data_IF_317989155249
#
_entry.id   IF_317989155249
#
_cell.length_a   1.000
_cell.length_b   1.000
_cell.length_c   1.000
_cell.angle_alpha   90.00
_cell.angle_beta   90.00
_cell.angle_gamma   90.00
#
_symmetry.space_group_name_H-M   'P 1'
#
loop_
_entity.id
_entity.type
_entity.pdbx_description
1 polymer ?
#
# COMPACT_ATOMS: atom_id res chain seq x y z
N UNK A 1 -15.57 -6.04 -0.69
CA UNK A 1 -16.64 -6.59 -1.13
C UNK A 1 -15.85 -7.07 -2.22
N UNK A 2 -15.07 -6.48 -3.04
CA UNK A 2 -14.61 -7.14 -4.56
C UNK A 2 -13.85 -8.46 -4.20
N UNK A 3 -12.97 -8.48 -3.29
CA UNK A 3 -12.29 -9.63 -2.99
C UNK A 3 -13.46 -10.80 -3.25
N UNK A 4 -14.49 -10.97 -2.76
CA UNK A 4 -15.47 -12.07 -2.33
C UNK A 4 -15.42 -12.72 -3.80
N UNK A 5 -15.21 -12.10 -4.80
CA UNK A 5 -15.14 -12.57 -6.22
C UNK A 5 -14.05 -13.65 -6.61
N UNK A 6 -12.72 -13.53 -5.96
CA UNK A 6 -11.81 -14.36 -5.97
C UNK A 6 -11.63 -15.73 -4.79
N UNK A 7 -11.74 -16.72 -5.09
CA UNK A 7 -10.92 -17.87 -4.55
C UNK A 7 -9.59 -18.32 -4.32
N UNK A 8 -9.17 -19.01 -3.56
CA UNK A 8 -7.93 -19.51 -3.38
C UNK A 8 -6.40 -18.41 -3.39
N UNK A 9 -6.87 -17.38 -2.83
CA UNK A 9 -6.31 -16.08 -2.78
C UNK A 9 -5.77 -16.03 -1.12
N UNK A 10 -4.40 -15.86 -1.27
CA UNK A 10 -3.60 -15.51 0.41
C UNK A 10 -3.24 -13.68 0.35
N UNK A 11 -4.37 -13.55 2.03
CA UNK A 11 -4.11 -12.06 2.28
C UNK A 11 -3.28 -11.80 3.51
N UNK A 12 -2.10 -11.02 3.56
CA UNK A 12 -1.14 -10.86 4.80
C UNK A 12 -1.54 -9.16 4.96
N UNK A 13 -1.98 -8.99 5.83
CA UNK A 13 -2.24 -7.63 6.39
C UNK A 13 -1.84 -7.25 7.96
N UNK A 14 -1.17 -6.37 8.30
CA UNK A 14 -1.11 -5.99 9.90
C UNK A 14 -1.99 -5.29 10.42
N UNK A 15 -3.13 -4.91 9.55
CA UNK A 15 -4.49 -3.89 10.14
C UNK A 15 -5.56 -5.01 10.52
N UNK A 16 -5.71 -4.80 11.74
CA UNK A 16 -7.11 -5.83 12.74
C UNK A 16 -8.36 -5.58 11.70
N UNK A 17 -8.99 -4.13 11.12
CA UNK A 17 -9.83 -3.76 10.45
C UNK A 17 -9.81 -4.54 9.32
N UNK A 18 -8.70 -5.07 8.40
CA UNK A 18 -8.91 -5.76 7.15
C UNK A 18 -9.29 -7.21 7.93
N UNK A 19 -8.64 -7.68 8.53
CA UNK A 19 -8.71 -8.82 8.73
C UNK A 19 -10.12 -8.81 8.87
N UNK A 20 -10.71 -8.35 10.32
CA UNK A 20 -12.43 -8.17 10.49
C UNK A 20 -12.75 -8.35 9.06
N UNK A 21 -12.60 -7.50 8.11
CA UNK A 21 -13.90 -6.74 7.10
C UNK A 21 -13.63 -8.04 5.92
N UNK A 22 -12.32 -9.07 5.77
CA UNK A 22 -11.67 -10.60 5.31
C UNK A 22 -12.65 -11.51 5.90
N UNK A 23 -12.75 -11.89 6.93
CA UNK A 23 -13.23 -13.07 7.83
C UNK A 23 -14.75 -12.88 7.64
N UNK A 24 -15.75 -11.58 7.45
CA UNK A 24 -17.07 -11.68 7.29
C UNK A 24 -17.21 -12.05 5.47
N UNK A 25 -16.05 -12.36 4.79
CA UNK A 25 -16.62 -12.68 3.41
C UNK A 25 -16.83 -13.90 3.11
N UNK A 26 -17.71 -14.69 2.56
CA UNK A 26 -18.10 -16.00 2.13
C UNK A 26 -17.89 -16.54 1.17
N UNK A 27 -16.01 -16.53 1.12
CA UNK A 27 -14.94 -17.16 0.14
C UNK A 27 -13.89 -18.03 0.52
N UNK A 28 -12.82 -18.88 -0.02
CA UNK A 28 -12.09 -19.38 0.47
C UNK A 28 -10.97 -18.45 0.37
N UNK A 29 -10.64 -18.17 1.56
CA UNK A 29 -9.06 -16.97 1.17
C UNK A 29 -8.34 -17.79 2.45
N UNK A 30 -7.13 -17.54 2.54
CA UNK A 30 -5.83 -17.87 3.61
C UNK A 30 -5.47 -16.08 3.71
N UNK A 31 -5.72 -15.63 5.47
CA UNK A 31 -5.75 -15.05 6.23
C UNK A 31 -4.66 -14.77 6.78
N UNK A 32 -3.41 -14.33 6.36
CA UNK A 32 -2.29 -14.05 7.17
C UNK A 32 -2.35 -12.66 7.97
N UNK A 33 -2.08 -12.73 9.55
CA UNK A 33 -1.50 -11.35 10.31
C UNK A 33 -0.24 -12.18 10.85
N UNK A 34 0.83 -10.84 10.91
CA UNK A 34 1.59 -10.86 11.43
C UNK A 34 1.57 -10.41 12.57
N UNK A 35 2.69 -10.78 13.99
CA UNK A 35 2.22 -10.33 15.96
C UNK A 35 3.30 -9.15 15.70
N UNK A 36 3.10 -9.03 17.02
CA UNK A 36 4.03 -7.67 17.19
C UNK A 36 3.37 -6.93 17.97
N UNK A 37 3.89 -5.57 18.70
CA UNK A 37 3.23 -4.64 19.38
C UNK A 37 1.77 -4.03 18.40
N UNK A 38 0.75 -4.14 19.12
CA UNK A 38 -0.32 -3.62 18.66
C UNK A 38 -0.15 -2.12 18.99
N UNK A 39 -0.65 -1.57 17.83
CA UNK A 39 -0.98 0.03 18.36
C UNK A 39 -2.58 0.49 17.90
N UNK A 40 -3.29 0.45 19.31
CA UNK A 40 -4.69 1.15 19.30
C UNK A 40 -4.83 1.84 18.27
N UNK A 41 -4.05 3.09 18.21
CA UNK A 41 -4.47 4.52 17.23
C UNK A 41 -4.84 4.11 15.55
N UNK A 42 -3.89 3.13 15.39
CA UNK A 42 -4.11 2.26 13.82
C UNK A 42 -4.88 1.10 13.76
N UNK A 43 -5.36 -0.03 14.93
CA UNK A 43 -5.77 -0.75 15.02
C UNK A 43 -4.79 -1.63 14.21
N UNK A 44 -3.28 -2.13 14.31
CA UNK A 44 -2.56 -2.32 13.70
C UNK A 44 -1.61 -3.33 14.24
N UNK A 45 -0.83 -3.97 14.08
CA UNK A 45 0.99 -4.66 14.54
C UNK A 45 2.15 -3.94 13.70
N UNK A 46 2.88 -3.93 14.44
CA UNK A 46 4.30 -3.32 14.09
C UNK A 46 5.69 -3.74 15.60
N UNK A 47 6.31 -3.51 14.79
CA UNK A 47 7.64 -3.55 15.28
C UNK A 47 8.35 -5.12 14.65
N UNK A 48 9.52 -5.27 15.06
CA UNK A 48 10.35 -6.55 14.62
C UNK A 48 9.72 -7.69 14.31
N UNK A 49 8.87 -8.45 14.99
CA UNK A 49 8.01 -9.70 14.62
C UNK A 49 7.32 -9.34 13.48
N UNK A 50 6.74 -8.05 13.16
CA UNK A 50 5.61 -8.14 11.99
C UNK A 50 6.42 -7.93 11.36
N UNK A 51 8.05 -7.00 11.07
CA UNK A 51 8.59 -6.94 9.85
C UNK A 51 9.16 -8.21 9.38
N UNK A 52 9.71 -9.08 10.33
CA UNK A 52 10.32 -10.33 10.43
C UNK A 52 9.14 -11.16 10.00
N UNK A 53 7.47 -11.56 10.27
CA UNK A 53 6.83 -12.05 9.36
C UNK A 53 6.73 -11.71 8.04
N UNK A 54 6.71 -10.55 7.24
CA UNK A 54 6.71 -10.14 5.93
C UNK A 54 8.07 -10.57 5.44
N UNK A 55 8.79 -10.59 5.75
CA UNK A 55 10.38 -11.31 5.35
C UNK A 55 10.54 -12.29 4.69
N UNK A 56 9.28 -13.29 5.90
CA UNK A 56 9.31 -14.24 4.98
C UNK A 56 8.55 -14.86 4.03
N UNK A 57 7.93 -14.40 3.28
CA UNK A 57 6.99 -14.71 1.80
C UNK A 57 7.89 -13.75 1.25
N UNK A 58 6.86 -13.72 -0.36
CA UNK A 58 7.00 -13.20 -1.35
C UNK A 58 5.49 -13.35 -2.00
N UNK A 59 4.86 -11.55 -2.33
CA UNK A 59 3.57 -11.54 -2.53
C UNK A 59 4.37 -10.92 -3.70
N UNK A 60 2.66 -11.27 -4.79
CA UNK A 60 2.67 -10.86 -5.74
C UNK A 60 2.38 -9.41 -5.87
N UNK A 61 1.19 -9.25 -5.10
CA UNK A 61 0.71 -7.62 -5.22
C UNK A 61 0.98 -6.93 -3.58
N UNK A 62 1.34 -6.02 -3.12
CA UNK A 62 1.14 -4.69 -2.05
C UNK A 62 0.08 -3.71 -2.69
N UNK A 63 -1.54 -3.45 -1.76
CA UNK A 63 -2.06 -2.33 -1.96
C UNK A 63 -1.47 -1.71 -1.00
N UNK A 64 -1.15 0.00 -0.79
CA UNK A 64 -0.50 0.43 0.10
C UNK A 64 -1.41 1.86 -0.18
N UNK A 65 -1.74 2.71 1.21
CA UNK A 65 -2.10 3.92 1.13
C UNK A 65 -0.81 4.52 1.36
N UNK A 66 -0.58 6.10 1.48
CA UNK A 66 0.22 7.06 2.13
C UNK A 66 -0.28 8.28 2.13
N UNK A 67 0.50 8.76 3.29
CA UNK A 67 0.33 10.59 3.61
C UNK A 67 1.32 11.21 2.54
N UNK A 68 1.75 11.11 1.57
CA UNK A 68 1.84 12.00 0.53
C UNK A 68 3.52 11.00 -0.47
N UNK A 69 3.38 11.85 -1.82
CA UNK A 69 3.90 11.37 -2.21
C UNK A 69 4.89 12.69 -3.05
N UNK A 70 6.49 12.62 -2.70
CA UNK A 70 6.96 13.40 -3.66
C UNK A 70 7.64 12.77 -4.28
N UNK A 71 8.23 13.74 -5.67
CA UNK A 71 8.94 12.90 -6.62
C UNK A 71 10.27 13.02 -6.92
N UNK A 72 11.22 13.25 -5.20
CA UNK A 72 12.67 12.99 -5.14
C UNK A 72 12.53 12.28 -4.01
N UNK A 73 11.37 12.33 -3.01
CA UNK A 73 11.89 11.95 -1.29
C UNK A 73 11.52 10.57 -1.52
N UNK A 74 9.95 10.23 -2.84
CA UNK A 74 8.92 8.99 -2.84
C UNK A 74 7.83 9.08 -1.68
N UNK A 75 7.84 7.90 -1.40
CA UNK A 75 6.22 7.53 -0.56
C UNK A 75 6.75 7.80 0.83
N UNK A 76 5.92 8.86 1.70
CA UNK A 76 6.07 9.37 2.74
C UNK A 76 4.95 9.02 3.41
N UNK A 77 5.84 9.12 5.00
CA UNK A 77 4.21 9.21 6.08
C UNK A 77 4.96 9.66 6.75
N UNK A 78 3.44 10.23 7.96
CA UNK A 78 3.47 10.66 9.23
C UNK A 78 4.34 10.24 10.53
N UNK A 79 4.02 8.09 10.25
CA UNK A 79 3.82 7.30 11.15
C UNK A 79 5.16 6.96 11.65
N UNK A 80 5.40 7.13 12.29
CA UNK A 80 7.23 6.97 13.16
C UNK A 80 6.92 5.18 13.07
N UNK A 81 6.27 4.25 12.98
CA UNK A 81 6.21 2.98 13.37
C UNK A 81 6.62 2.15 11.40
N UNK A 82 7.08 3.14 10.83
CA UNK A 82 6.53 2.77 9.09
C UNK A 82 7.68 1.68 8.61
N UNK A 83 8.39 1.11 9.52
CA UNK A 83 8.99 -0.35 8.84
C UNK A 83 8.76 -1.12 9.02
N UNK A 84 7.34 -1.45 9.30
CA UNK A 84 6.29 -2.64 8.58
C UNK A 84 6.48 -2.11 7.35
N UNK A 85 5.92 -0.96 6.72
CA UNK A 85 5.39 -0.80 5.51
C UNK A 85 6.71 -1.01 4.32
N UNK A 86 8.18 -0.81 4.86
CA UNK A 86 8.59 -1.53 4.07
C UNK A 86 9.36 -2.44 3.97
N UNK A 87 9.14 -3.13 4.80
CA UNK A 87 9.29 -4.91 4.22
C UNK A 87 8.18 -5.24 3.97
N UNK A 88 6.64 -4.50 4.25
CA UNK A 88 5.97 -4.99 3.19
C UNK A 88 6.22 -4.37 1.20
N UNK A 89 6.90 -3.54 0.92
CA UNK A 89 7.14 -2.87 -0.25
C UNK A 89 8.61 -4.18 -0.67
N UNK A 90 9.53 -4.30 0.24
CA UNK A 90 10.43 -5.46 -0.25
C UNK A 90 9.64 -7.05 -0.34
N UNK A 91 8.80 -7.04 0.31
CA UNK A 91 8.45 -8.16 -0.09
C UNK A 91 7.33 -8.44 -1.32
N UNK A 92 7.12 -7.10 -2.05
CA UNK A 92 5.54 -7.47 -3.16
C UNK A 92 6.94 -7.39 -4.22
N UNK A 93 5.96 -8.25 -5.27
CA UNK A 93 6.92 -7.95 -6.72
C UNK A 93 6.02 -6.48 -7.52
N UNK A 94 4.95 -6.35 -7.04
CA UNK A 94 4.08 -5.07 -7.65
C UNK A 94 3.56 -4.87 -5.91
N UNK A 95 4.13 -3.14 -6.38
CA UNK A 95 3.73 -1.90 -5.33
C UNK A 95 2.71 -0.94 -5.94
N UNK A 96 1.70 -0.92 -5.84
CA UNK A 96 0.34 -0.33 -5.95
C UNK A 96 0.09 0.79 -5.01
N UNK A 97 0.31 1.59 -5.24
CA UNK A 97 -0.07 2.72 -4.39
C UNK A 97 -2.18 3.21 -4.84
N UNK A 98 -2.52 3.61 -3.12
CA UNK A 98 -3.75 4.04 -3.47
C UNK A 98 -3.89 5.46 -2.46
N UNK A 99 -4.18 6.43 -2.90
CA UNK A 99 -3.79 7.89 -2.84
C UNK A 99 -4.72 8.52 -3.91
N UNK A 100 -5.40 9.66 -3.04
CA UNK A 100 -6.03 10.83 -3.55
C UNK A 100 -5.48 12.18 -3.44
N UNK A 101 -5.50 12.73 -4.52
CA UNK A 101 -5.09 14.16 -5.19
C UNK A 101 -4.70 14.63 -4.33
N UNK A 102 -4.97 14.87 -2.85
CA UNK A 102 -4.60 15.59 -1.88
C UNK A 102 -3.33 15.21 -1.34
N UNK A 103 -2.66 13.95 -1.48
CA UNK A 103 -0.99 13.61 -1.36
C UNK A 103 -0.20 13.78 -2.08
N UNK A 104 -0.46 14.21 -2.95
CA UNK A 104 0.69 15.01 -4.34
C UNK A 104 1.31 15.95 -3.92
N UNK A 105 2.71 16.04 -3.84
CA UNK A 105 3.83 17.00 -3.10
C UNK A 105 3.78 17.26 -2.25
N UNK A 106 3.54 16.37 -1.21
CA UNK A 106 3.36 16.42 0.22
C UNK A 106 4.52 15.45 0.11
N UNK A 107 5.27 15.70 1.34
CA UNK A 107 6.25 15.38 2.05
C UNK A 107 6.70 15.27 3.10
N UNK A 108 5.98 13.86 3.74
CA UNK A 108 6.21 13.62 5.29
C UNK A 108 7.14 13.75 6.05
N UNK A 109 7.62 13.51 7.20
CA UNK A 109 9.19 13.35 7.62
C UNK A 109 10.10 11.62 7.41
N UNK A 110 8.82 10.34 7.21
CA UNK A 110 9.27 9.46 6.99
C UNK A 110 9.11 9.01 6.07
N UNK A 111 10.20 8.02 5.46
CA UNK A 111 10.00 7.81 3.76
C UNK A 111 10.20 6.34 4.08
N UNK A 112 9.06 5.79 3.41
CA UNK A 112 8.69 4.08 2.84
C UNK A 112 9.48 3.90 2.09
N UNK A 113 9.36 4.20 0.36
CA UNK A 113 10.53 3.98 -0.40
C UNK A 113 10.32 4.37 -1.43
N UNK A 114 11.23 4.76 -2.70
CA UNK A 114 11.45 5.39 -3.44
C UNK A 114 10.16 5.27 -4.56
N UNK A 115 10.18 6.27 -5.34
CA UNK A 115 8.93 5.81 -6.53
C UNK A 115 9.53 4.63 -7.55
N UNK A 116 11.16 4.42 -7.59
CA UNK A 116 11.36 3.28 -8.20
C UNK A 116 10.73 2.03 -7.97
N UNK A 117 10.62 2.00 -6.44
CA UNK A 117 9.69 0.43 -6.28
C UNK A 117 8.03 0.67 -6.20
N UNK A 118 7.72 1.79 -6.84
CA UNK A 118 6.01 1.95 -7.34
C UNK A 118 6.29 1.45 -8.47
N UNK A 119 4.90 0.47 -9.14
CA UNK A 119 4.50 0.57 -10.46
C UNK A 119 3.68 0.68 -11.16
N UNK A 120 2.43 1.03 -9.68
CA UNK A 120 0.80 1.05 -10.32
C UNK A 120 0.98 2.22 -9.02
N UNK A 121 -0.10 3.54 -9.67
CA UNK A 121 -0.76 4.45 -8.84
C UNK A 121 -2.13 4.18 -9.31
N UNK A 122 -2.85 4.41 -8.47
CA UNK A 122 -4.25 4.51 -8.35
C UNK A 122 -5.39 5.89 -7.92
N UNK A 123 -5.43 6.71 -8.26
CA UNK A 123 -5.74 8.31 -7.36
C UNK A 123 -7.02 8.83 -8.09
N UNK A 124 -7.68 9.88 -7.69
CA UNK A 124 -8.65 10.69 -9.10
C UNK A 124 -8.39 11.19 -10.04
N UNK A 125 -9.22 12.28 -10.15
CA UNK A 125 -9.08 12.99 -11.13
C UNK A 125 -8.88 14.33 -11.09
N UNK A 126 -8.31 14.76 -9.92
CA UNK A 126 -7.62 15.72 -8.93
C UNK A 126 -5.96 15.91 -8.96
N UNK A 127 -5.45 14.49 -9.84
CA UNK A 127 -4.46 14.38 -9.77
C UNK A 127 -3.53 15.74 -11.34
N UNK A 128 -2.77 16.25 -11.00
CA UNK A 128 -2.24 17.40 -10.85
C UNK A 128 -1.15 16.82 -12.78
N UNK A 129 -1.56 17.66 -13.93
CA UNK A 129 -1.08 16.76 -14.86
C UNK A 129 0.31 16.97 -14.76
N UNK A 130 1.45 17.28 -14.69
CA UNK A 130 2.46 17.78 -14.29
C UNK A 130 2.89 16.92 -13.44
N UNK A 131 2.40 16.08 -12.84
CA UNK A 131 2.57 15.24 -11.72
C UNK A 131 2.39 13.78 -12.07
N UNK A 132 1.41 13.81 -13.30
CA UNK A 132 1.37 12.47 -13.30
C UNK A 132 2.27 12.03 -14.85
N UNK A 133 2.57 13.08 -15.46
CA UNK A 133 3.45 12.94 -16.63
C UNK A 133 4.84 12.92 -16.00
N UNK A 134 4.99 13.41 -14.44
CA UNK A 134 6.53 12.87 -14.22
C UNK A 134 6.59 11.68 -13.45
N UNK A 135 5.23 11.33 -12.93
CA UNK A 135 5.15 9.71 -12.35
C UNK A 135 5.24 8.80 -13.73
N UNK A 136 4.74 8.99 -14.80
CA UNK A 136 4.80 8.04 -16.06
C UNK A 136 6.19 7.87 -16.78
N UNK A 137 7.02 9.23 -16.83
CA UNK A 137 8.18 8.98 -17.23
C UNK A 137 9.05 8.62 -16.12
N UNK A 138 8.80 8.05 -15.06
CA UNK A 138 9.30 7.39 -14.41
C UNK A 138 8.65 5.53 -14.50
N UNK A 139 8.16 5.67 -15.19
CA UNK A 139 7.66 4.07 -15.38
C UNK A 139 6.03 3.58 -14.68
N UNK A 140 5.78 4.39 -13.87
CA UNK A 140 4.52 4.13 -12.77
C UNK A 140 3.20 4.02 -13.96
N UNK A 141 2.63 3.00 -13.89
CA UNK A 141 1.20 3.17 -14.32
C UNK A 141 0.32 4.26 -13.45
N UNK A 142 -0.50 5.11 -13.97
CA UNK A 142 -1.25 5.72 -13.32
C UNK A 142 -2.75 5.81 -14.09
N UNK A 143 -3.51 5.22 -12.92
CA UNK A 143 -4.94 5.12 -12.86
C UNK A 143 -5.83 6.02 -12.74
N UNK A 144 -6.68 6.35 -13.36
CA UNK A 144 -7.46 7.70 -12.55
C UNK A 144 -9.21 6.79 -12.42
N UNK A 145 -9.24 7.21 -11.14
CA UNK A 145 -10.73 6.08 -10.78
C UNK A 145 -11.86 7.12 -11.93
N UNK A 146 -12.86 6.29 -12.23
CA UNK A 146 -14.04 6.64 -13.12
C UNK A 146 -13.61 7.33 -14.34
N UNK A 147 -11.58 7.19 -14.95
CA UNK A 147 -11.77 7.44 -16.38
C UNK A 147 -12.14 5.98 -17.22
N UNK A 148 -13.08 5.94 -17.65
CA UNK A 148 -12.88 4.83 -18.57
C UNK A 148 -12.05 4.96 -19.50
N UNK A 149 -10.90 3.41 -19.13
CA UNK A 149 -9.64 3.48 -20.27
C UNK A 149 -10.76 2.73 -21.31
N UNK A 150 -10.49 3.80 -22.45
CA UNK A 150 -10.89 3.56 -24.09
C UNK A 150 -9.60 2.34 -24.47
#
# INVERSE_FOLDING_TARGET
PLLSHFNNITVMTNSLHIVNALSELDNEQTILMPGGTFRKKSASFHGQLAENAFEQFSFDKLFMGTDGIDLNAGVTTFNEVFSVSKAMCNAAREVILMADSSKFGRKSPNIVCSLESVNKLITDAGIPADFRAALEAKGIEVIVAGEENE
#
